data_IF_848697444953
#
_entry.id   IF_848697444953
#
_cell.length_a   1.000
_cell.length_b   1.000
_cell.length_c   1.000
_cell.angle_alpha   90.00
_cell.angle_beta   90.00
_cell.angle_gamma   90.00
#
_symmetry.space_group_name_H-M   'P 1'
#
loop_
_entity.id
_entity.type
_entity.pdbx_description
1 polymer ?
#
# COMPACT_ATOMS: atom_id res chain seq x y z
N UNK A 1 -8.96 7.68 -14.57
CA UNK A 1 -9.04 8.11 -12.84
C UNK A 1 -7.69 7.94 -11.95
N UNK A 2 -7.18 6.66 -11.50
CA UNK A 2 -6.39 6.46 -10.91
C UNK A 2 -5.08 6.60 -11.40
N UNK A 3 -4.86 5.94 -12.37
CA UNK A 3 -3.62 6.31 -13.40
C UNK A 3 -3.19 7.91 -13.93
N UNK A 4 -4.81 8.48 -14.35
CA UNK A 4 -4.59 9.97 -14.36
C UNK A 4 -4.04 10.84 -13.14
N UNK A 5 -5.28 10.61 -12.09
CA UNK A 5 -4.63 11.57 -11.10
C UNK A 5 -3.03 11.08 -10.31
N UNK A 6 -2.41 9.83 -10.98
CA UNK A 6 -1.14 10.46 -10.50
C UNK A 6 -0.49 10.49 -11.47
N UNK A 7 -0.59 10.91 -12.91
CA UNK A 7 0.07 12.07 -13.60
C UNK A 7 0.04 13.02 -14.02
N UNK A 8 -0.99 13.13 -13.87
CA UNK A 8 -2.00 14.42 -13.97
C UNK A 8 -2.07 15.64 -12.90
N UNK A 9 -2.16 14.73 -12.02
CA UNK A 9 -2.68 15.52 -10.53
C UNK A 9 -1.45 15.85 -9.54
N UNK A 10 -0.56 14.51 -9.45
CA UNK A 10 0.93 14.12 -8.62
C UNK A 10 1.76 14.27 -9.34
N UNK A 11 1.86 14.07 -10.64
CA UNK A 11 2.88 14.57 -11.83
C UNK A 11 4.03 13.57 -11.75
N UNK A 12 3.43 12.13 -11.55
CA UNK A 12 4.32 11.20 -11.36
C UNK A 12 4.85 10.81 -12.89
N UNK A 13 6.09 10.21 -12.93
CA UNK A 13 6.12 9.99 -14.15
C UNK A 13 6.11 8.58 -14.50
N UNK A 14 5.09 8.11 -15.42
CA UNK A 14 4.44 6.77 -16.12
C UNK A 14 5.96 5.61 -16.40
N UNK A 15 7.05 6.48 -16.49
CA UNK A 15 8.25 5.51 -16.50
C UNK A 15 8.90 4.86 -15.25
N UNK A 16 7.91 5.56 -14.16
CA UNK A 16 8.39 4.76 -12.88
C UNK A 16 7.26 4.17 -12.04
N UNK A 17 5.72 4.20 -13.09
CA UNK A 17 4.92 3.28 -12.53
C UNK A 17 5.12 2.07 -12.79
N UNK A 18 4.47 0.98 -12.28
CA UNK A 18 4.49 -0.57 -12.12
C UNK A 18 2.83 -0.76 -11.67
N UNK A 19 2.22 -1.62 -12.18
CA UNK A 19 0.86 -2.69 -11.64
C UNK A 19 1.17 -3.88 -11.71
N UNK A 20 0.19 -4.42 -10.50
CA UNK A 20 0.18 -5.73 -10.19
C UNK A 20 -1.23 -6.14 -10.46
N UNK A 21 -1.36 -7.52 -10.56
CA UNK A 21 -2.40 -7.56 -11.23
C UNK A 21 -3.17 -9.40 -10.78
N UNK A 22 -4.52 -9.82 -10.53
CA UNK A 22 -4.14 -11.27 -9.61
C UNK A 22 -4.24 -12.61 -11.40
N UNK A 23 -3.63 -13.60 -10.56
CA UNK A 23 -2.96 -13.92 -11.47
C UNK A 23 -3.50 -15.32 -11.57
N UNK A 24 -4.68 -15.28 -10.58
CA UNK A 24 -6.02 -16.52 -10.69
C UNK A 24 -5.16 -17.81 -9.61
N UNK A 25 -6.20 -18.44 -8.74
CA UNK A 25 -5.90 -19.43 -8.26
C UNK A 25 -7.05 -20.76 -8.16
N UNK A 26 -5.99 -21.82 -8.62
CA UNK A 26 -6.79 -22.86 -9.39
C UNK A 26 -7.38 -23.43 -7.88
N UNK A 27 -6.76 -23.39 -6.53
CA UNK A 27 -7.36 -24.05 -5.65
C UNK A 27 -8.92 -23.25 -5.14
N UNK A 28 -8.87 -22.39 -5.23
CA UNK A 28 -10.21 -21.12 -4.82
C UNK A 28 -11.28 -21.32 -6.10
N UNK A 29 -10.49 -21.92 -7.17
CA UNK A 29 -11.58 -21.79 -8.62
C UNK A 29 -11.71 -20.17 -8.93
N UNK A 30 -10.71 -19.54 -8.84
CA UNK A 30 -10.16 -18.10 -9.31
C UNK A 30 -9.73 -17.72 -11.04
N UNK A 31 -10.28 -17.32 -11.56
CA UNK A 31 -9.28 -17.09 -12.76
C UNK A 31 -8.37 -15.95 -12.61
N UNK A 32 -7.24 -16.05 -14.04
CA UNK A 32 -6.95 -14.49 -13.86
C UNK A 32 -7.64 -13.48 -14.07
N UNK A 33 -7.17 -12.45 -13.53
CA UNK A 33 -7.83 -11.00 -13.92
C UNK A 33 -7.42 -10.73 -15.19
N UNK A 34 -7.73 -11.17 -16.17
CA UNK A 34 -7.39 -10.60 -17.86
C UNK A 34 -8.38 -9.18 -17.75
N UNK A 35 -9.45 -9.00 -17.36
CA UNK A 35 -10.25 -7.79 -17.33
C UNK A 35 -9.39 -6.76 -16.84
N UNK A 36 -8.47 -7.03 -16.02
CA UNK A 36 -7.71 -5.59 -15.43
C UNK A 36 -6.30 -5.45 -16.40
N UNK A 37 -5.97 -6.52 -16.89
CA UNK A 37 -4.70 -6.77 -17.68
C UNK A 37 -5.18 -5.92 -19.44
N UNK A 38 -6.03 -6.03 -19.51
CA UNK A 38 -6.66 -5.15 -21.17
C UNK A 38 -6.84 -3.97 -20.37
N UNK A 39 -7.31 -3.88 -19.54
CA UNK A 39 -7.93 -1.76 -18.81
C UNK A 39 -6.83 -1.41 -19.01
N UNK A 40 -5.33 -2.18 -18.15
CA UNK A 40 -4.23 -1.21 -17.85
C UNK A 40 -3.42 -0.93 -19.35
N UNK A 41 -3.59 -1.93 -20.31
CA UNK A 41 -2.68 -1.46 -21.59
C UNK A 41 -3.67 -0.70 -21.82
N UNK A 42 -4.90 -0.68 -22.13
CA UNK A 42 -5.76 0.32 -23.00
C UNK A 42 -5.61 2.03 -22.43
N UNK A 43 -5.46 1.64 -20.94
CA UNK A 43 -5.34 3.21 -20.46
C UNK A 43 -3.53 3.67 -20.90
N UNK A 44 -2.51 2.60 -21.52
CA UNK A 44 -1.68 3.17 -21.54
C UNK A 44 -0.44 2.62 -20.56
N UNK A 45 -0.87 1.63 -19.56
CA UNK A 45 0.38 1.09 -19.17
C UNK A 45 1.13 -0.02 -20.17
N UNK A 46 2.07 -0.05 -20.07
CA UNK A 46 3.31 -1.19 -21.04
C UNK A 46 3.22 -2.46 -20.22
N UNK A 47 2.90 -3.96 -21.56
CA UNK A 47 2.29 -4.88 -20.89
C UNK A 47 3.82 -5.76 -20.11
N UNK A 48 4.75 -4.90 -20.06
CA UNK A 48 5.86 -5.85 -19.08
C UNK A 48 5.81 -5.11 -17.93
N UNK A 49 5.33 -3.93 -17.36
CA UNK A 49 4.82 -3.29 -16.49
C UNK A 49 3.69 -4.02 -15.63
N UNK A 50 2.92 -4.70 -16.19
CA UNK A 50 1.58 -5.58 -15.66
C UNK A 50 2.05 -6.83 -14.82
N UNK A 51 2.33 -7.11 -14.04
CA UNK A 51 2.85 -8.48 -13.16
C UNK A 51 1.66 -8.55 -12.26
N UNK A 52 1.65 -10.09 -13.26
CA UNK A 52 0.25 -11.12 -12.22
C UNK A 52 1.33 -11.63 -11.31
N UNK A 53 0.43 -11.38 -9.95
CA UNK A 53 0.79 -12.08 -8.93
C UNK A 53 -0.38 -12.74 -7.62
N UNK A 54 -0.08 -13.95 -7.36
CA UNK A 54 -1.00 -14.71 -6.56
C UNK A 54 -2.04 -14.05 -5.52
N UNK A 55 -2.59 -14.77 -5.04
CA UNK A 55 -3.16 -15.06 -3.66
C UNK A 55 -2.72 -13.79 -2.34
N UNK A 56 -1.34 -13.94 -2.12
CA UNK A 56 -1.04 -12.99 -1.00
C UNK A 56 -0.67 -11.46 -1.57
N UNK A 57 -0.43 -11.43 -2.64
CA UNK A 57 0.08 -9.96 -3.60
C UNK A 57 -1.65 -9.13 -3.90
N UNK A 58 -2.48 -10.14 -4.68
CA UNK A 58 -3.89 -9.34 -5.69
C UNK A 58 -4.97 -10.01 -4.86
N UNK A 59 -5.14 -11.27 -4.13
CA UNK A 59 -6.54 -11.13 -3.25
C UNK A 59 -6.52 -10.82 -2.17
N UNK A 60 -7.43 -9.35 -1.89
CA UNK A 60 -7.25 -8.83 -0.56
C UNK A 60 -8.23 -9.22 -0.07
N UNK A 61 -8.39 -9.02 1.11
CA UNK A 61 -9.04 -9.73 2.43
C UNK A 61 -9.06 -8.43 3.42
N UNK A 62 -10.71 -8.70 4.13
CA UNK A 62 -10.27 -8.17 5.40
C UNK A 62 -10.06 -8.34 6.25
N UNK A 63 -9.30 -8.17 7.22
CA UNK A 63 -8.01 -8.46 8.47
C UNK A 63 -8.80 -9.37 9.58
N UNK A 64 -9.75 -9.84 9.70
CA UNK A 64 -10.34 -10.74 9.80
C UNK A 64 -10.43 -12.24 9.25
N UNK A 65 -10.03 -12.11 8.17
CA UNK A 65 -10.30 -13.44 6.83
C UNK A 65 -11.58 -13.78 7.09
N UNK A 66 -12.85 -12.72 7.44
CA UNK A 66 -14.27 -13.09 6.86
C UNK A 66 -15.03 -11.78 6.24
N UNK A 67 -15.43 -12.00 5.40
CA UNK A 67 -16.40 -10.80 4.87
C UNK A 67 -15.91 -10.26 3.61
N UNK A 68 -16.58 -9.23 3.08
CA UNK A 68 -15.70 -9.20 1.43
C UNK A 68 -14.83 -9.03 0.85
N UNK A 69 -14.42 -9.70 0.16
CA UNK A 69 -12.96 -9.83 -0.23
C UNK A 69 -12.91 -9.75 -2.34
N UNK A 70 -12.11 -9.50 -2.59
CA UNK A 70 -11.94 -9.62 -4.23
C UNK A 70 -10.10 -9.88 -4.96
N UNK A 71 -10.15 -9.91 -6.11
CA UNK A 71 -9.11 -9.43 -7.00
C UNK A 71 -9.07 -8.17 -6.65
N UNK A 72 -7.41 -8.10 -6.61
CA UNK A 72 -7.20 -6.46 -6.95
C UNK A 72 -5.75 -6.09 -8.01
N UNK A 73 -5.95 -4.86 -7.78
CA UNK A 73 -4.58 -4.93 -9.02
C UNK A 73 -3.95 -3.48 -8.01
N UNK A 74 -2.74 -3.46 -8.03
CA UNK A 74 -2.06 -2.58 -6.89
C UNK A 74 -0.72 -1.60 -7.72
N UNK A 75 -0.77 -0.09 -7.59
CA UNK A 75 0.14 0.58 -8.51
C UNK A 75 1.50 0.88 -7.45
N UNK A 76 2.38 0.60 -8.04
CA UNK A 76 4.03 0.67 -7.53
C UNK A 76 4.47 1.81 -8.39
N UNK A 77 5.59 2.20 -7.34
CA UNK A 77 6.80 3.00 -7.73
C UNK A 77 8.01 2.65 -7.79
N UNK A 78 8.96 2.66 -8.68
CA UNK A 78 10.19 2.42 -9.07
C UNK A 78 10.84 3.76 -8.33
N UNK A 79 11.55 2.96 -7.03
CA UNK A 79 12.32 4.04 -6.52
C UNK A 79 13.97 4.00 -6.37
N UNK A 80 14.04 3.51 -8.03
CA UNK A 80 15.24 2.75 -8.20
C UNK A 80 15.90 1.86 -7.89
N UNK A 81 17.54 1.46 -8.29
CA UNK A 81 18.25 0.23 -7.63
C UNK A 81 18.68 0.54 -6.60
N UNK A 82 19.09 1.51 -5.54
CA UNK A 82 19.20 2.00 -4.23
C UNK A 82 18.36 1.32 -3.79
N UNK A 83 17.25 0.91 -3.47
CA UNK A 83 16.53 0.61 -2.33
C UNK A 83 15.88 -1.03 -2.78
N UNK A 84 16.96 -1.63 -4.13
CA UNK A 84 16.49 -2.76 -4.76
C UNK A 84 17.12 -3.49 -4.08
N UNK A 85 17.12 -5.10 -4.05
CA UNK A 85 17.90 -6.43 -3.28
C UNK A 85 19.33 -6.62 -4.73
N UNK A 86 19.64 -6.35 -5.41
CA UNK A 86 20.25 -6.37 -6.35
C UNK A 86 20.17 -7.12 -7.99
N UNK A 87 18.92 -7.81 -7.56
CA UNK A 87 18.52 -9.07 -8.52
C UNK A 87 18.07 -8.50 -10.05
N UNK A 88 18.92 -9.04 -10.54
CA UNK A 88 18.61 -8.55 -12.39
C UNK A 88 16.90 -8.65 -12.57
N UNK A 89 16.18 -9.46 -11.84
CA UNK A 89 14.84 -9.67 -11.92
C UNK A 89 13.62 -9.30 -10.89
N UNK A 90 14.36 -7.83 -9.95
CA UNK A 90 13.76 -7.50 -9.09
C UNK A 90 12.79 -6.69 -9.69
N UNK A 91 11.42 -6.65 -9.40
CA UNK A 91 9.81 -5.99 -9.85
C UNK A 91 8.90 -6.44 -8.68
N UNK A 92 7.82 -5.48 -8.87
CA UNK A 92 6.95 -5.80 -7.86
C UNK A 92 6.46 -7.31 -7.14
N UNK A 93 6.48 -7.72 -6.07
CA UNK A 93 6.68 -8.82 -5.70
C UNK A 93 7.52 -9.30 -4.53
N UNK A 94 8.40 -8.82 -5.07
CA UNK A 94 9.93 -9.02 -4.41
C UNK A 94 9.66 -8.34 -3.27
N UNK A 95 10.55 -8.27 -2.01
CA UNK A 95 9.94 -7.82 -0.86
C UNK A 95 11.35 -6.72 -0.29
N UNK A 96 11.77 -6.20 -1.20
CA UNK A 96 12.96 -4.87 -1.31
C UNK A 96 11.99 -3.93 -1.40
N UNK A 97 12.63 -2.96 -0.94
CA UNK A 97 11.92 -1.31 -0.64
C UNK A 97 11.76 -0.66 -2.24
N UNK A 98 12.16 -1.15 -3.22
CA UNK A 98 12.35 -0.35 -4.79
C UNK A 98 11.24 -0.10 -4.89
N UNK A 99 10.21 -1.24 -5.42
CA UNK A 99 8.76 -1.07 -5.33
C UNK A 99 7.54 -0.82 -4.27
N UNK A 100 7.50 0.76 -4.14
CA UNK A 100 6.79 0.79 -3.26
C UNK A 100 5.56 0.88 -3.52
N UNK A 101 4.39 -0.15 -3.58
CA UNK A 101 3.16 -0.05 -3.62
C UNK A 101 2.84 1.49 -2.93
N UNK A 102 1.86 2.11 -3.52
CA UNK A 102 1.20 3.32 -3.17
C UNK A 102 -0.28 3.38 -3.26
N UNK A 103 -1.08 2.03 -4.38
CA UNK A 103 -2.46 2.46 -4.33
C UNK A 103 -2.84 1.01 -4.81
N UNK A 104 -4.01 0.38 -3.59
CA UNK A 104 -4.36 -0.42 -4.22
C UNK A 104 -5.64 -0.55 -4.35
N UNK A 105 -6.69 -1.24 -5.99
CA UNK A 105 -7.69 -0.96 -6.41
C UNK A 105 -8.32 -2.65 -6.04
N UNK A 106 -9.16 -2.66 -5.14
CA UNK A 106 -10.01 -4.03 -4.81
C UNK A 106 -10.82 -4.14 -6.26
N UNK A 107 -11.41 -5.26 -6.35
CA UNK A 107 -12.52 -5.08 -7.14
C UNK A 107 -13.38 -5.91 -6.09
N UNK A 108 -14.05 -5.90 -5.31
CA UNK A 108 -15.21 -6.57 -4.57
C UNK A 108 -16.04 -7.65 -5.44
N UNK A 109 -15.89 -8.51 -5.42
CA UNK A 109 -16.54 -9.35 -6.16
C UNK A 109 -17.44 -11.08 -4.85
N UNK A 110 -16.58 -10.48 -4.11
CA UNK A 110 -16.60 -12.35 -3.62
C UNK A 110 -16.40 -11.86 -1.48
N UNK A 111 -17.50 -12.78 -0.63
CA UNK A 111 -17.61 -12.53 0.49
C UNK A 111 -16.81 -14.11 0.82
N UNK A 112 -15.98 -13.98 2.15
CA UNK A 112 -15.26 -15.12 2.62
C UNK A 112 -15.88 -15.40 3.90
N UNK A 113 -16.47 -16.73 3.83
CA UNK A 113 -17.67 -16.94 5.19
C UNK A 113 -16.36 -17.67 6.29
N UNK A 114 -16.75 -18.06 7.62
CA UNK A 114 -16.08 -18.56 8.61
C UNK A 114 -15.53 -20.07 8.33
N UNK A 115 -16.07 -20.66 7.51
CA UNK A 115 -15.61 -22.02 6.83
C UNK A 115 -14.68 -21.79 5.77
N UNK A 116 -14.40 -20.75 5.47
CA UNK A 116 -13.67 -20.60 4.12
C UNK A 116 -13.69 -20.56 2.91
N UNK A 117 -15.10 -20.76 2.54
CA UNK A 117 -15.73 -20.53 1.38
C UNK A 117 -15.67 -19.35 0.97
N UNK A 118 -15.82 -19.09 -0.64
CA UNK A 118 -16.35 -17.90 -1.45
C UNK A 118 -17.20 -18.09 -2.12
N UNK A 119 -18.49 -16.99 -1.51
CA UNK A 119 -19.20 -16.37 -2.71
C UNK A 119 -19.48 -15.47 -2.93
N UNK A 120 -19.92 -15.47 -3.80
CA UNK A 120 -19.76 -13.98 -5.01
C UNK A 120 -21.06 -13.43 -4.01
N UNK A 121 -20.61 -11.86 -4.19
CA UNK A 121 -21.69 -10.68 -3.79
C UNK A 121 -22.42 -10.64 -4.82
N UNK A 122 -23.72 -10.03 -4.15
CA UNK A 122 -25.05 -9.59 -5.11
C UNK A 122 -24.36 -8.20 -6.24
N UNK A 123 -23.94 -7.65 -5.97
CA UNK A 123 -23.22 -6.27 -6.28
C UNK A 123 -22.06 -6.43 -6.40
N UNK A 124 -20.87 -6.03 -7.88
CA UNK A 124 -19.79 -5.68 -7.79
C UNK A 124 -19.49 -4.41 -7.26
N UNK A 125 -18.43 -4.09 -6.65
CA UNK A 125 -18.29 -2.51 -6.28
C UNK A 125 -16.15 -1.92 -6.20
N UNK A 126 -16.16 -1.25 -6.18
CA UNK A 126 -14.46 -0.94 -5.90
C UNK A 126 -14.43 -0.33 -4.56
N UNK A 127 -13.49 -0.83 -3.76
CA UNK A 127 -12.70 -0.26 -2.62
C UNK A 127 -11.34 -0.29 -3.12
N UNK A 128 -10.73 1.05 -2.89
CA UNK A 128 -9.63 1.80 -2.91
C UNK A 128 -8.90 2.26 -1.55
N UNK A 129 -7.33 1.73 -1.53
CA UNK A 129 -6.80 2.90 -0.76
C UNK A 129 -5.38 3.04 -1.09
N UNK A 130 -4.99 4.18 -0.84
CA UNK A 130 -4.07 5.12 -1.53
C UNK A 130 -3.10 5.44 -0.17
N UNK A 131 -1.81 5.11 0.15
CA UNK A 131 -0.85 5.62 1.51
C UNK A 131 -0.42 6.87 1.15
N UNK A 132 -1.24 7.58 1.91
CA UNK A 132 -0.82 9.16 2.27
C UNK A 132 0.82 9.35 2.23
N UNK A 133 1.24 8.64 3.36
CA UNK A 133 2.54 8.80 4.11
C UNK A 133 3.89 8.14 2.65
N UNK A 134 3.28 6.79 2.28
CA UNK A 134 4.12 6.59 0.89
C UNK A 134 3.35 7.58 -0.41
N UNK A 135 2.82 7.85 -0.96
CA UNK A 135 2.85 8.81 -2.32
C UNK A 135 3.80 10.52 -1.46
N UNK A 136 3.33 10.78 -0.23
CA UNK A 136 3.90 11.91 0.43
C UNK A 136 5.89 11.40 0.15
N UNK A 137 5.74 10.24 0.47
CA UNK A 137 7.27 9.92 0.58
C UNK A 137 7.65 9.99 -0.77
N UNK A 138 7.25 9.49 -1.82
CA UNK A 138 7.80 9.22 -3.59
C UNK A 138 7.41 10.64 -4.05
N UNK A 139 6.76 11.73 -3.73
CA UNK A 139 6.60 13.11 -4.13
C UNK A 139 7.66 14.13 -3.45
N UNK A 140 8.46 13.97 -2.24
CA UNK A 140 9.01 14.76 -1.49
C UNK A 140 10.33 13.67 -1.68
N UNK A 141 10.68 12.63 -2.30
CA UNK A 141 11.59 12.17 -2.91
C UNK A 141 12.57 11.46 -1.41
N UNK A 142 11.84 11.35 -0.37
CA UNK A 142 12.05 10.89 0.92
C UNK A 142 12.44 9.33 1.12
N UNK A 143 13.76 9.00 1.63
CA UNK A 143 13.91 7.48 1.94
C UNK A 143 13.04 6.68 2.59
N UNK A 144 12.24 7.36 3.18
CA UNK A 144 10.89 6.33 4.54
C UNK A 144 9.78 7.43 4.74
N UNK A 145 8.66 6.66 4.48
CA UNK A 145 7.11 7.35 5.21
C UNK A 145 7.80 7.88 6.48
N UNK A 146 8.52 7.66 7.10
CA UNK A 146 8.89 8.63 8.45
C UNK A 146 9.67 10.06 8.03
N UNK A 147 10.29 10.54 6.85
CA UNK A 147 11.13 11.19 6.72
C UNK A 147 10.42 12.15 5.73
N UNK A 148 9.19 12.04 5.59
CA UNK A 148 8.40 13.08 5.06
C UNK A 148 8.21 14.05 6.13
N UNK A 149 7.49 15.69 5.97
CA UNK A 149 7.05 16.58 6.82
C UNK A 149 6.53 16.20 7.76
N UNK A 150 5.55 15.49 7.52
CA UNK A 150 4.31 15.59 8.67
C UNK A 150 4.91 14.77 9.84
N UNK A 151 6.21 13.93 9.63
CA UNK A 151 6.50 13.06 10.46
C UNK A 151 7.72 13.67 11.34
N UNK A 152 8.31 14.78 10.46
CA UNK A 152 9.62 15.57 10.84
C UNK A 152 9.72 16.40 11.88
N UNK A 153 8.29 16.89 12.14
CA UNK A 153 8.17 18.31 13.20
C UNK A 153 7.71 17.58 14.90
N UNK A 154 7.26 15.93 14.52
CA UNK A 154 7.34 15.30 15.80
C UNK A 154 8.58 14.46 16.46
N UNK A 155 9.03 14.40 15.20
CA UNK A 155 10.41 13.74 15.58
C UNK A 155 11.39 14.74 15.77
N UNK A 156 11.52 16.04 15.78
CA UNK A 156 11.97 16.95 16.41
C UNK A 156 11.62 17.22 17.73
N UNK A 157 10.68 17.40 18.01
CA UNK A 157 9.93 17.82 19.31
C UNK A 157 10.05 16.24 20.25
N UNK A 158 9.87 15.22 19.71
CA UNK A 158 10.23 13.76 20.33
C UNK A 158 11.97 13.77 20.71
N UNK A 159 12.72 14.02 20.04
CA UNK A 159 14.11 14.06 20.22
C UNK A 159 14.40 15.75 21.30
N UNK A 160 13.91 16.80 21.39
CA UNK A 160 13.90 17.85 22.34
C UNK A 160 13.45 17.17 23.71
N UNK A 161 12.29 16.41 23.52
CA UNK A 161 12.04 16.11 25.13
C UNK A 161 13.07 15.15 26.19
N UNK A 162 13.76 14.48 24.95
CA UNK A 162 14.52 12.94 25.16
C UNK A 162 16.26 12.91 26.08
N UNK A 163 16.44 14.43 25.56
CA UNK A 163 17.69 14.58 25.70
C UNK A 163 18.67 14.65 24.66
N UNK A 164 19.80 15.16 24.90
CA UNK A 164 21.38 15.05 23.84
C UNK A 164 21.60 13.46 23.75
N UNK A 165 21.74 12.65 24.64
CA UNK A 165 22.10 11.27 24.54
C UNK A 165 20.94 10.25 23.03
N UNK A 166 20.15 11.36 22.30
CA UNK A 166 19.50 10.51 21.06
C UNK A 166 20.00 11.39 19.77
N UNK A 167 20.74 12.32 19.82
CA UNK A 167 21.51 12.59 18.17
C UNK A 167 21.69 11.18 17.02
N UNK A 168 21.04 10.14 17.08
CA UNK A 168 20.90 9.09 16.25
C UNK A 168 19.71 8.63 15.46
N UNK A 169 18.37 9.84 15.92
CA UNK A 169 17.19 9.32 15.16
C UNK A 169 17.34 9.85 13.33
N UNK A 170 18.38 10.66 13.64
CA UNK A 170 17.91 11.26 12.05
C UNK A 170 18.70 10.87 10.95
N UNK A 171 18.73 9.37 10.83
CA UNK A 171 19.40 8.86 9.69
C UNK A 171 18.19 8.29 8.99
N UNK A 172 16.99 8.17 9.26
CA UNK A 172 15.31 7.21 8.67
C UNK A 172 15.79 5.79 8.62
N UNK A 173 17.17 5.13 9.14
CA UNK A 173 17.42 3.65 9.50
C UNK A 173 17.09 3.43 10.50
N UNK A 174 16.59 4.46 11.85
CA UNK A 174 16.22 3.89 13.16
C UNK A 174 15.02 3.60 13.16
N UNK A 175 15.02 1.94 13.25
CA UNK A 175 13.45 1.73 13.63
C UNK A 175 12.38 1.88 14.56
N UNK A 176 13.70 2.42 15.85
CA UNK A 176 13.02 3.26 17.07
C UNK A 176 12.16 4.26 16.50
N UNK A 177 12.32 5.02 15.69
CA UNK A 177 11.38 6.29 15.77
C UNK A 177 10.16 5.66 15.01
N UNK A 178 10.07 4.68 14.16
CA UNK A 178 9.19 3.88 13.58
C UNK A 178 7.94 3.53 14.79
N UNK A 179 8.55 2.92 15.45
CA UNK A 179 8.15 2.18 16.75
C UNK A 179 7.32 3.12 17.65
N UNK A 180 8.06 4.03 17.74
CA UNK A 180 7.68 4.83 18.68
C UNK A 180 6.45 5.97 17.99
N UNK A 181 6.69 6.29 16.57
CA UNK A 181 5.48 6.97 16.17
C UNK A 181 4.32 6.05 15.88
N UNK A 182 4.52 4.72 15.41
CA UNK A 182 3.38 3.63 15.20
C UNK A 182 2.82 3.43 16.84
N UNK A 183 3.66 3.51 17.47
CA UNK A 183 2.96 3.24 19.12
C UNK A 183 2.06 4.32 19.39
N UNK A 184 2.13 5.89 19.03
CA UNK A 184 1.89 7.03 19.28
C UNK A 184 0.84 6.87 18.31
N UNK A 185 0.69 7.00 17.50
CA UNK A 185 -0.25 6.81 16.45
C UNK A 185 -1.44 5.89 17.03
N UNK A 186 -1.12 4.78 17.17
CA UNK A 186 -2.22 3.18 17.76
C UNK A 186 -2.56 4.34 18.93
N UNK A 187 -1.92 4.56 20.33
CA UNK A 187 -2.58 5.29 21.34
C UNK A 187 -3.15 6.28 21.09
N UNK A 188 -2.97 7.17 20.25
CA UNK A 188 -4.22 8.02 19.89
C UNK A 188 -5.38 7.48 19.31
N UNK A 189 -5.15 6.30 18.41
CA UNK A 189 -6.65 6.02 17.82
C UNK A 189 -7.37 5.16 18.84
N UNK A 190 -6.70 5.06 19.90
CA UNK A 190 -7.03 4.24 21.00
C UNK A 190 -7.87 5.10 21.80
N UNK A 191 -7.27 6.48 22.29
CA UNK A 191 -8.39 7.55 22.66
C UNK A 191 -9.23 8.29 22.21
N UNK A 192 -8.68 8.20 20.60
CA UNK A 192 -9.58 8.79 20.03
C UNK A 192 -11.24 7.91 19.98
N UNK A 193 -10.90 6.49 19.76
CA UNK A 193 -12.16 5.22 19.87
C UNK A 193 -13.14 5.58 21.20
N UNK A 194 -12.38 5.54 22.17
CA UNK A 194 -12.96 5.86 23.07
C UNK A 194 -13.72 7.09 23.56
N UNK A 195 -13.30 8.02 23.11
CA UNK A 195 -13.92 9.51 22.89
C UNK A 195 -15.22 9.41 22.12
N UNK A 196 -14.93 8.40 20.95
CA UNK A 196 -16.71 8.50 19.99
C UNK A 196 -17.20 7.13 20.93
N UNK A 197 -16.97 6.18 21.65
CA UNK A 197 -17.88 5.68 22.29
C UNK A 197 -18.33 6.50 23.52
N UNK A 198 -17.95 7.55 24.05
CA UNK A 198 -18.44 8.33 25.05
C UNK A 198 -19.74 9.31 24.56
N UNK A 199 -19.47 9.70 23.94
CA UNK A 199 -20.40 10.58 22.84
C UNK A 199 -21.78 9.44 23.06
N UNK A 200 -22.16 8.24 22.51
CA UNK A 200 -23.04 7.96 22.28
C UNK A 200 -23.69 7.18 23.49
N UNK A 201 -23.92 8.35 24.69
CA UNK A 201 -24.59 7.89 25.86
C UNK A 201 -25.26 9.18 26.70
#
# INVERSE_FOLDING_TARGET
>A
MALEFLLEHLGLDVSTLWVTVFAGDPELCILPDEAAIEEWVRVGMPRERIVPLGVEDNLWEMGGGVGPCGPCSEIFVDRGPAFGCGSPTCRPGCSCDRYLEIWNLVFMEFERLTNGALVSLPRRNVDTGMGLERVASVLQGAESSFSIDLFLSASERLTALQGEESRRWNDGRDGLFSITCERFCWQVSQVLSLDAMGAAL
#
